data_IF_028056156846
#
_entry.id   IF_028056156846
#
_cell.length_a   1.000
_cell.length_b   1.000
_cell.length_c   1.000
_cell.angle_alpha   90.00
_cell.angle_beta   90.00
_cell.angle_gamma   90.00
#
_symmetry.space_group_name_H-M   'P 1'
#
loop_
_entity.id
_entity.type
_entity.pdbx_description
1 polymer ?
#
# COMPACT_ATOMS: atom_id res chain seq x y z
N UNK A 1 -20.84 -18.58 -14.81
CA UNK A 1 -20.00 -17.61 -16.26
C UNK A 1 -20.35 -16.64 -15.49
N UNK A 2 -18.97 -16.34 -15.00
CA UNK A 2 -18.54 -14.90 -14.71
C UNK A 2 -18.30 -13.83 -15.83
N UNK A 3 -18.96 -12.91 -15.85
CA UNK A 3 -18.65 -11.90 -16.86
C UNK A 3 -17.64 -10.85 -16.00
N UNK A 4 -16.10 -11.24 -16.67
CA UNK A 4 -14.92 -10.83 -16.46
C UNK A 4 -15.33 -8.92 -17.20
N UNK A 5 -15.76 -8.15 -16.54
CA UNK A 5 -15.75 -7.02 -16.90
C UNK A 5 -14.55 -6.68 -17.42
N UNK A 6 -14.23 -6.10 -18.51
CA UNK A 6 -12.89 -5.75 -19.05
C UNK A 6 -12.11 -4.60 -18.26
N UNK A 7 -11.50 -4.50 -17.73
CA UNK A 7 -10.96 -2.68 -17.18
C UNK A 7 -10.48 -2.22 -18.26
N UNK A 8 -10.98 -0.61 -18.48
CA UNK A 8 -10.63 0.15 -19.32
C UNK A 8 -9.34 0.44 -19.55
N UNK A 9 -8.67 0.31 -20.26
CA UNK A 9 -7.26 0.87 -20.57
C UNK A 9 -6.90 2.09 -19.96
N UNK A 10 -7.78 2.98 -19.95
CA UNK A 10 -7.20 4.56 -19.16
C UNK A 10 -7.44 4.00 -17.75
N UNK A 11 -8.05 3.34 -17.28
CA UNK A 11 -8.30 3.26 -15.44
C UNK A 11 -7.07 3.14 -15.22
N UNK A 12 -6.61 1.75 -15.95
CA UNK A 12 -5.03 1.19 -15.56
C UNK A 12 -3.76 2.11 -15.55
N UNK A 13 -4.09 3.16 -16.59
CA UNK A 13 -2.87 4.10 -16.93
C UNK A 13 -3.17 5.13 -16.08
N UNK A 14 -4.30 5.27 -15.26
CA UNK A 14 -4.26 6.59 -14.44
C UNK A 14 -3.94 6.10 -12.99
N UNK A 15 -4.35 4.69 -12.96
CA UNK A 15 -3.73 4.06 -11.40
C UNK A 15 -2.46 4.00 -11.62
N UNK A 16 -1.64 3.66 -12.38
CA UNK A 16 -0.12 3.36 -12.78
C UNK A 16 0.27 4.66 -12.28
N UNK A 17 -0.15 5.36 -13.20
CA UNK A 17 0.48 6.98 -12.59
C UNK A 17 -0.10 7.34 -11.08
N UNK A 18 -1.00 7.27 -10.39
CA UNK A 18 -1.12 7.57 -9.10
C UNK A 18 -0.55 6.16 -8.03
N UNK A 19 0.11 5.39 -8.54
CA UNK A 19 0.34 4.46 -7.59
C UNK A 19 2.26 4.67 -7.50
N UNK A 20 2.81 5.43 -8.55
CA UNK A 20 3.84 5.82 -8.73
C UNK A 20 4.06 6.94 -7.63
N UNK A 21 2.97 8.30 -8.00
CA UNK A 21 2.68 9.58 -6.74
C UNK A 21 2.81 8.66 -5.23
N UNK A 22 2.18 7.83 -5.22
CA UNK A 22 1.86 6.84 -3.84
C UNK A 22 3.49 6.28 -3.55
N UNK A 23 3.97 5.68 -4.40
CA UNK A 23 5.32 4.94 -3.97
C UNK A 23 5.97 6.02 -3.21
N UNK A 24 6.47 7.03 -4.24
CA UNK A 24 7.74 7.87 -3.68
C UNK A 24 7.16 8.82 -2.59
N UNK A 25 5.74 9.39 -2.28
CA UNK A 25 5.69 9.82 -1.07
C UNK A 25 6.12 8.84 0.23
N UNK A 26 5.46 7.47 0.24
CA UNK A 26 5.77 6.80 0.91
C UNK A 26 7.85 6.17 0.73
N UNK A 27 8.38 6.84 0.25
CA UNK A 27 9.68 6.68 -0.24
C UNK A 27 10.65 8.04 0.50
N UNK A 28 9.71 9.07 0.30
CA UNK A 28 10.14 10.26 1.35
C UNK A 28 9.81 10.39 2.77
N UNK A 29 9.03 9.70 2.97
CA UNK A 29 8.39 9.23 4.11
C UNK A 29 9.75 8.50 5.09
N UNK A 30 10.09 7.46 4.28
CA UNK A 30 10.95 6.22 4.56
C UNK A 30 12.33 7.11 4.89
N UNK A 31 12.64 8.17 3.87
CA UNK A 31 13.56 8.69 4.57
C UNK A 31 13.53 9.49 5.67
N UNK A 32 12.63 10.50 5.55
CA UNK A 32 12.46 11.60 6.92
C UNK A 32 12.75 10.31 7.82
N UNK A 33 11.87 9.33 8.04
CA UNK A 33 12.21 8.45 9.12
C UNK A 33 13.80 8.25 9.49
N UNK A 34 14.19 7.97 8.83
CA UNK A 34 15.94 7.31 8.68
C UNK A 34 16.50 8.50 9.28
N UNK A 35 15.78 9.72 8.85
CA UNK A 35 16.88 10.77 8.83
C UNK A 35 16.42 11.27 10.57
N UNK A 36 15.40 11.26 11.05
CA UNK A 36 14.66 11.42 12.55
C UNK A 36 14.46 10.60 13.38
N UNK A 37 14.09 9.59 13.18
CA UNK A 37 14.19 8.07 14.06
C UNK A 37 15.45 7.20 14.28
N UNK A 38 15.41 6.73 15.36
CA UNK A 38 16.41 5.26 15.37
C UNK A 38 15.90 4.45 14.66
N UNK A 39 16.92 3.57 13.93
CA UNK A 39 17.17 2.26 12.91
C UNK A 39 15.67 1.29 13.10
N UNK A 40 14.82 1.54 11.98
CA UNK A 40 14.28 0.25 12.09
C UNK A 40 12.58 0.88 12.13
N UNK A 41 12.09 2.19 12.33
CA UNK A 41 11.01 2.67 12.76
C UNK A 41 10.53 2.65 11.91
N UNK A 42 10.68 3.03 10.20
CA UNK A 42 9.84 2.72 9.03
C UNK A 42 9.61 1.26 8.64
N UNK A 43 10.15 0.19 9.41
CA UNK A 43 9.82 -0.69 8.54
C UNK A 43 9.04 -2.00 10.09
N UNK A 44 8.94 -1.25 11.16
CA UNK A 44 7.85 -1.55 12.31
C UNK A 44 6.48 -0.85 11.73
N UNK A 45 6.39 0.29 11.25
CA UNK A 45 5.14 0.97 10.35
C UNK A 45 5.14 -0.03 9.39
N UNK A 46 5.69 -0.77 8.19
CA UNK A 46 5.25 -1.08 7.39
C UNK A 46 4.77 -2.86 8.08
N UNK A 47 5.08 -3.22 8.92
CA UNK A 47 4.15 -4.53 9.97
C UNK A 47 3.34 -4.17 10.63
N UNK A 48 3.57 -2.90 10.64
CA UNK A 48 1.35 -2.71 11.16
C UNK A 48 0.88 -2.04 10.04
N UNK A 49 0.84 -1.66 8.94
CA UNK A 49 0.43 -1.92 7.72
C UNK A 49 0.06 -3.14 6.96
N UNK A 50 0.83 -4.03 7.13
CA UNK A 50 1.17 -5.48 6.99
C UNK A 50 -0.24 -6.49 7.68
N UNK A 51 0.45 -6.45 8.76
CA UNK A 51 -0.96 -6.92 9.54
C UNK A 51 -1.97 -6.20 9.26
N UNK A 52 -2.31 -5.00 9.09
CA UNK A 52 -3.96 -4.64 8.73
C UNK A 52 -4.11 -4.74 7.29
N UNK A 53 -3.77 -5.41 6.75
CA UNK A 53 -4.30 -5.33 5.08
C UNK A 53 -3.89 -6.87 5.07
N UNK A 54 -3.24 -8.03 5.75
CA UNK A 54 -3.17 -9.24 5.17
C UNK A 54 -4.38 -9.81 5.05
N UNK A 55 -5.30 -9.70 5.70
CA UNK A 55 -6.55 -10.45 5.05
C UNK A 55 -7.40 -10.08 3.99
N UNK A 56 -7.37 -9.10 3.60
CA UNK A 56 -7.55 -8.11 2.12
C UNK A 56 -6.41 -9.11 1.02
N UNK A 57 -5.49 -8.94 1.38
CA UNK A 57 -4.33 -9.66 0.04
C UNK A 57 -4.87 -11.30 0.25
N UNK A 58 -5.51 -11.92 0.71
CA UNK A 58 -5.39 -13.10 1.13
C UNK A 58 -6.81 -13.42 0.47
N UNK A 59 -7.67 -12.29 0.45
CA UNK A 59 -9.20 -12.71 0.20
C UNK A 59 -9.34 -13.02 -1.16
N UNK A 60 -10.51 -13.23 -2.33
CA UNK A 60 -10.67 -13.39 -3.12
C UNK A 60 -11.32 -12.10 -4.35
N UNK A 61 -10.26 -11.75 -5.05
CA UNK A 61 -10.50 -10.83 -6.02
C UNK A 61 -10.53 -11.26 -7.58
N UNK A 62 -11.71 -10.68 -8.01
CA UNK A 62 -11.87 -11.09 -9.95
C UNK A 62 -10.46 -10.50 -10.52
N UNK A 63 -9.29 -9.78 -10.40
CA UNK A 63 -8.04 -9.77 -10.64
C UNK A 63 -7.31 -9.02 -10.10
N UNK A 64 -5.75 -8.89 -10.25
CA UNK A 64 -5.05 -8.09 -9.44
C UNK A 64 -5.14 -6.38 -9.15
N UNK A 65 -6.28 -5.64 -10.15
CA UNK A 65 -6.39 -4.66 -10.12
C UNK A 65 -7.39 -4.15 -9.25
N UNK A 66 -8.37 -4.83 -9.29
CA UNK A 66 -9.28 -5.18 -7.71
C UNK A 66 -9.00 -5.26 -6.48
N UNK A 67 -7.71 -6.64 -6.57
CA UNK A 67 -7.27 -6.39 -5.34
C UNK A 67 -6.42 -5.12 -4.69
N UNK A 68 -5.91 -4.71 -5.92
CA UNK A 68 -4.74 -3.46 -5.41
C UNK A 68 -5.08 -2.24 -5.19
N UNK A 69 -6.63 -1.86 -5.57
CA UNK A 69 -7.75 -0.90 -4.88
C UNK A 69 -8.00 -1.35 -3.86
N UNK A 70 -8.88 -2.29 -3.36
CA UNK A 70 -9.39 -3.28 -2.14
C UNK A 70 -8.42 -3.12 -1.00
N UNK A 71 -6.98 -3.43 -1.11
CA UNK A 71 -5.83 -2.79 -0.39
C UNK A 71 -5.48 -1.63 0.22
N UNK A 72 -5.06 -1.07 -0.90
CA UNK A 72 -4.95 0.52 -0.73
C UNK A 72 -5.75 1.41 -0.09
N UNK A 73 -7.27 0.91 -0.36
CA UNK A 73 -7.98 1.87 0.09
C UNK A 73 -8.47 1.27 1.75
N UNK A 74 -8.32 0.00 2.24
CA UNK A 74 -7.91 -0.88 3.52
C UNK A 74 -6.95 0.31 4.16
N UNK A 75 -5.81 0.25 3.59
CA UNK A 75 -4.80 1.16 4.27
C UNK A 75 -5.23 2.65 4.44
N UNK A 76 -5.81 2.81 3.38
CA UNK A 76 -6.22 4.67 3.93
C UNK A 76 -6.63 4.65 5.53
N UNK A 77 -7.44 3.65 5.22
CA UNK A 77 -8.73 3.89 6.68
C UNK A 77 -8.13 2.96 7.53
N UNK A 78 -6.77 2.71 7.93
CA UNK A 78 -6.16 1.39 9.26
C UNK A 78 -5.88 2.62 10.32
N UNK A 79 -6.28 2.38 11.10
CA UNK A 79 -5.99 3.27 12.81
C UNK A 79 -4.70 3.36 13.10
N UNK A 80 -4.00 3.66 12.71
CA UNK A 80 -2.48 3.72 12.64
C UNK A 80 -2.00 5.28 14.01
N UNK A 81 -2.57 4.40 15.10
CA UNK A 81 -2.62 5.40 16.23
C UNK A 81 -1.32 5.67 17.15
N UNK A 82 -0.46 4.38 17.21
CA UNK A 82 0.43 4.36 18.38
C UNK A 82 2.06 3.93 17.24
N UNK A 83 2.18 5.11 16.54
CA UNK A 83 3.24 5.09 15.94
C UNK A 83 4.16 6.52 15.92
N UNK A 84 5.77 7.10 16.46
CA UNK A 84 6.17 7.71 15.86
C UNK A 84 6.11 8.74 14.71
N UNK A 85 5.94 7.70 13.80
CA UNK A 85 5.88 9.06 12.07
C UNK A 85 4.10 9.06 12.32
N UNK A 86 3.21 8.84 12.77
CA UNK A 86 1.59 8.88 12.84
C UNK A 86 1.44 10.46 12.71
N UNK A 87 2.49 11.17 13.19
CA UNK A 87 2.20 13.06 12.53
C UNK A 87 2.30 13.26 11.21
N UNK A 88 3.49 12.71 10.35
CA UNK A 88 3.65 12.88 9.26
C UNK A 88 3.39 12.31 8.11
N UNK A 89 2.50 10.65 8.57
CA UNK A 89 2.20 10.07 7.41
C UNK A 89 0.67 10.34 6.71
N UNK A 90 1.10 10.36 5.78
CA UNK A 90 -0.48 11.25 4.59
C UNK A 90 -1.18 9.86 4.35
N UNK A 91 -2.52 10.66 3.45
CA UNK A 91 -2.71 9.36 2.85
C UNK A 91 -2.19 8.89 1.57
N UNK A 92 -1.30 9.35 0.79
CA UNK A 92 -0.50 8.98 -0.02
C UNK A 92 0.56 7.89 0.70
N UNK A 93 0.78 8.25 1.62
CA UNK A 93 2.32 7.37 2.32
C UNK A 93 1.35 5.89 2.87
N UNK A 94 0.15 5.82 2.97
CA UNK A 94 -0.71 4.83 3.40
C UNK A 94 -0.29 4.07 2.45
N UNK A 95 -1.08 3.97 0.88
CA UNK A 95 -1.11 3.72 -0.14
C UNK A 95 0.22 3.31 -0.80
N UNK A 96 1.28 4.42 -0.73
CA UNK A 96 2.60 4.48 -0.87
C UNK A 96 3.43 2.85 -0.44
N UNK A 97 3.22 2.57 1.23
CA UNK A 97 3.67 1.80 1.77
C UNK A 97 3.10 0.59 1.09
N UNK A 98 1.97 0.57 0.96
CA UNK A 98 1.56 -1.15 0.37
C UNK A 98 2.38 -1.64 -1.38
N UNK A 99 3.03 -0.61 -1.70
CA UNK A 99 3.13 -0.99 -3.41
C UNK A 99 4.92 -1.20 -2.82
N UNK A 100 5.35 -0.94 -1.46
CA UNK A 100 6.78 -1.20 -1.50
C UNK A 100 6.55 -1.87 -0.31
N UNK A 101 5.88 -2.91 0.25
CA UNK A 101 5.89 -3.92 0.86
C UNK A 101 5.20 -5.18 -0.40
N UNK A 102 4.71 -4.69 -1.75
CA UNK A 102 4.38 -5.95 -3.05
C UNK A 102 5.57 -5.74 -3.35
N UNK A 103 6.32 -4.54 -3.27
CA UNK A 103 7.93 -5.29 -4.24
C UNK A 103 9.12 -5.97 -2.72
N UNK A 104 8.97 -5.95 -2.13
CA UNK A 104 9.86 -6.30 -1.10
C UNK A 104 9.76 -7.52 -0.26
N UNK A 105 8.15 -7.78 -0.33
CA UNK A 105 7.55 -8.81 0.61
C UNK A 105 6.63 -10.19 -0.61
N UNK A 106 7.58 -11.12 -0.69
CA UNK A 106 6.66 -12.30 -1.37
C UNK A 106 5.46 -12.40 -1.43
N UNK A 107 5.06 -12.43 0.43
CA UNK A 107 3.32 -12.26 0.72
C UNK A 107 2.63 -11.46 -0.07
N UNK A 108 2.97 -10.22 0.22
CA UNK A 108 2.10 -9.34 -0.84
C UNK A 108 1.86 -9.23 -2.27
N UNK A 109 1.08 -9.69 -2.95
CA UNK A 109 0.96 -10.46 -4.17
C UNK A 109 -0.22 -9.61 -4.88
N UNK A 110 -0.36 -8.75 -5.89
CA UNK A 110 -1.54 -7.92 -6.59
C UNK A 110 -2.28 -9.22 -8.09
N UNK A 111 -1.57 -10.22 -8.26
CA UNK A 111 -1.70 -11.20 -9.11
C UNK A 111 -1.48 -12.52 -8.17
N UNK A 112 -2.35 -13.43 -8.14
CA UNK A 112 -1.86 -15.23 -7.49
C UNK A 112 -1.14 -15.43 -9.11
#
# INVERSE_FOLDING_TARGET
MESHETIPNMDLKDHFSESRIQFYSAESLRVFSRDTLPPGEFKKLQDEFYGGIMDEIRSDHPDGYRRVIAVVKLARILPISAHALTKALTLLDRAGICHQLANDNDKVRWVK
#
